data_IF_001171846344
#
_entry.id   IF_001171846344
#
_cell.length_a   1.000
_cell.length_b   1.000
_cell.length_c   1.000
_cell.angle_alpha   90.00
_cell.angle_beta   90.00
_cell.angle_gamma   90.00
#
_symmetry.space_group_name_H-M   'P 1'
#
loop_
_entity.id
_entity.type
_entity.pdbx_description
1 polymer ?
#
# COMPACT_ATOMS: atom_id res chain seq x y z
N UNK A 1 4.99 -6.49 -23.77
CA UNK A 1 4.84 -5.12 -23.22
C UNK A 1 3.51 -4.98 -22.47
N UNK A 2 3.39 -4.26 -21.26
CA UNK A 2 2.04 -4.18 -20.93
C UNK A 2 1.29 -3.23 -22.48
N UNK A 3 -0.14 -3.81 -22.06
CA UNK A 3 -1.33 -3.33 -22.96
C UNK A 3 -1.57 -1.79 -22.43
N UNK A 4 -2.13 -0.74 -23.41
CA UNK A 4 -2.71 0.63 -22.69
C UNK A 4 -3.45 0.24 -21.60
N UNK A 5 -4.13 -0.63 -21.77
CA UNK A 5 -5.56 -0.71 -20.64
C UNK A 5 -4.81 -1.16 -19.17
N UNK A 6 -3.89 -1.91 -19.02
CA UNK A 6 -2.93 -2.19 -18.12
C UNK A 6 -2.36 -1.04 -17.43
N UNK A 7 -1.74 -0.41 -17.86
CA UNK A 7 -1.16 1.29 -17.60
C UNK A 7 -2.18 2.02 -17.20
N UNK A 8 -3.32 2.39 -17.98
CA UNK A 8 -4.17 2.92 -17.36
C UNK A 8 -4.79 2.61 -15.88
N UNK A 9 -4.91 1.20 -16.02
CA UNK A 9 -5.43 0.64 -14.79
C UNK A 9 -4.86 0.79 -13.66
N UNK A 10 -3.47 0.74 -13.41
CA UNK A 10 -2.26 1.31 -12.84
C UNK A 10 -2.60 2.13 -12.54
N UNK A 11 -2.28 3.25 -13.34
CA UNK A 11 -2.27 4.81 -13.32
C UNK A 11 -3.48 5.02 -12.18
N UNK A 12 -4.29 4.82 -12.57
CA UNK A 12 -5.96 5.02 -11.57
C UNK A 12 -5.62 4.49 -10.43
N UNK A 13 -5.24 3.38 -10.14
CA UNK A 13 -5.46 2.32 -8.91
C UNK A 13 -4.46 3.07 -7.61
N UNK A 14 -2.89 3.47 -8.72
CA UNK A 14 -2.13 4.44 -8.24
C UNK A 14 -2.50 5.94 -7.62
N UNK A 15 -3.31 6.58 -8.05
CA UNK A 15 -4.12 7.63 -8.13
C UNK A 15 -5.15 7.66 -6.88
N UNK A 16 -6.08 6.38 -6.71
CA UNK A 16 -7.34 6.30 -6.08
C UNK A 16 -6.78 5.67 -4.29
N UNK A 17 -5.53 4.64 -4.50
CA UNK A 17 -5.18 4.06 -3.15
C UNK A 17 -4.99 5.15 -2.08
N UNK A 18 -3.49 5.96 -2.36
CA UNK A 18 -3.71 6.93 -1.33
C UNK A 18 -4.82 8.10 -1.12
N UNK A 19 -5.56 8.13 -1.61
CA UNK A 19 -6.90 8.70 -1.89
C UNK A 19 -8.15 8.19 -0.60
N UNK A 20 -7.74 7.14 -0.21
CA UNK A 20 -8.77 6.48 0.51
C UNK A 20 -7.60 5.51 1.89
N UNK A 21 -6.65 5.30 1.60
CA UNK A 21 -5.83 5.04 2.35
C UNK A 21 -5.63 6.08 3.89
N UNK A 22 -4.96 7.02 3.38
CA UNK A 22 -4.85 8.42 3.95
C UNK A 22 -5.89 8.63 5.49
N UNK A 23 -7.08 9.10 4.63
CA UNK A 23 -8.11 9.31 5.32
C UNK A 23 -8.80 8.29 6.24
N UNK A 24 -8.50 7.11 5.73
CA UNK A 24 -9.08 5.70 6.76
C UNK A 24 -7.62 5.57 8.28
N UNK A 25 -6.56 5.89 7.71
CA UNK A 25 -5.40 5.79 8.34
C UNK A 25 -5.99 6.78 9.44
N UNK A 26 -6.08 7.76 9.35
CA UNK A 26 -6.32 9.30 9.72
C UNK A 26 -7.52 8.74 10.86
N UNK A 27 -8.66 8.28 10.11
CA UNK A 27 -10.31 8.40 11.44
C UNK A 27 -9.53 7.24 12.24
N UNK A 28 -9.01 6.01 11.70
CA UNK A 28 -8.67 5.13 13.10
C UNK A 28 -7.61 4.98 13.93
N UNK A 29 -6.97 6.16 13.66
CA UNK A 29 -6.13 6.69 14.74
C UNK A 29 -6.66 7.58 15.72
N UNK A 30 -7.45 8.58 15.32
CA UNK A 30 -8.32 9.15 16.17
C UNK A 30 -9.08 8.84 16.62
N UNK A 31 -10.24 7.44 16.13
CA UNK A 31 -10.98 6.75 16.62
C UNK A 31 -11.11 6.10 17.51
N UNK A 32 -9.88 5.28 16.92
CA UNK A 32 -9.71 3.99 17.89
C UNK A 32 -8.41 3.86 19.02
N UNK A 33 -7.68 5.30 18.63
CA UNK A 33 -6.20 5.57 19.25
C UNK A 33 -5.56 4.63 19.43
N UNK A 34 -5.69 3.30 18.73
CA UNK A 34 -4.49 2.13 18.40
C UNK A 34 -3.96 2.57 17.16
N UNK A 35 -3.02 3.63 17.41
CA UNK A 35 -1.93 3.12 15.90
C UNK A 35 -2.20 1.69 15.20
N UNK A 36 -2.31 2.07 13.62
CA UNK A 36 -2.50 0.84 13.09
C UNK A 36 -1.24 0.42 13.10
N UNK A 37 -0.79 -0.88 13.27
CA UNK A 37 0.46 -1.89 13.24
C UNK A 37 1.31 -1.45 12.24
N UNK A 38 2.36 -0.87 11.70
CA UNK A 38 2.77 -1.05 10.96
C UNK A 38 3.84 -1.89 10.36
N UNK A 39 3.81 -2.57 9.44
CA UNK A 39 5.07 -3.90 9.74
C UNK A 39 6.17 -3.15 9.22
N UNK A 40 6.76 -2.57 10.06
CA UNK A 40 7.86 -2.17 9.87
C UNK A 40 9.77 -3.04 9.23
N UNK A 41 9.02 -4.37 9.19
CA UNK A 41 9.77 -5.10 8.39
C UNK A 41 10.14 -4.70 7.19
N UNK A 42 11.14 -4.10 6.29
CA UNK A 42 10.89 -3.84 4.37
C UNK A 42 10.51 -5.37 4.21
N UNK A 43 10.01 -5.50 2.96
CA UNK A 43 10.08 -6.78 2.19
C UNK A 43 11.01 -6.46 1.43
N UNK A 44 11.86 -7.27 1.24
CA UNK A 44 13.19 -7.50 0.32
C UNK A 44 13.34 -8.52 -0.51
N UNK A 45 13.28 -8.67 -1.54
CA UNK A 45 13.02 -10.05 -2.39
C UNK A 45 13.80 -9.60 -3.79
N UNK A 46 14.71 -10.29 -4.30
CA UNK A 46 15.29 -10.18 -5.39
C UNK A 46 15.41 -11.24 -6.25
N UNK A 47 15.42 -11.84 -7.12
CA UNK A 47 15.95 -12.90 -8.10
C UNK A 47 17.33 -12.96 -8.67
N UNK A 48 18.02 -13.32 -8.96
CA UNK A 48 19.57 -13.21 -9.18
C UNK A 48 19.64 -12.06 -10.38
N UNK A 49 20.30 -10.92 -10.38
CA UNK A 49 20.50 -9.72 -11.53
C UNK A 49 19.19 -8.46 -11.63
N UNK A 50 18.55 -8.76 -10.28
CA UNK A 50 17.89 -7.54 -10.12
C UNK A 50 18.29 -6.40 -9.12
N UNK A 51 17.45 -5.02 -9.20
CA UNK A 51 17.59 -3.75 -8.28
C UNK A 51 16.24 -4.73 -6.98
N UNK A 52 17.26 -4.54 -5.61
CA UNK A 52 16.36 -4.57 -4.26
C UNK A 52 15.21 -3.42 -3.99
N UNK A 53 14.51 -4.03 -4.30
CA UNK A 53 12.98 -2.75 -3.92
C UNK A 53 12.95 -3.19 -2.67
N UNK A 54 12.54 -1.82 -2.09
CA UNK A 54 11.99 -1.94 -0.44
C UNK A 54 10.33 -1.96 -0.27
N UNK A 55 9.97 -2.28 -0.21
CA UNK A 55 8.40 -2.54 0.00
C UNK A 55 7.93 -2.55 1.57
N UNK A 56 6.93 -1.50 1.55
CA UNK A 56 6.28 -1.60 3.17
C UNK A 56 4.93 -2.20 2.63
N UNK A 57 4.47 -2.84 4.09
CA UNK A 57 2.97 -3.72 4.19
C UNK A 57 2.54 -2.81 5.01
N UNK A 58 1.06 -2.41 5.03
CA UNK A 58 0.40 -1.91 5.79
C UNK A 58 -0.97 -2.69 5.99
N UNK A 59 -1.70 -3.19 6.42
CA UNK A 59 -3.01 -4.08 7.21
C UNK A 59 -3.74 -3.18 7.55
N UNK A 60 -4.62 -2.93 6.64
CA UNK A 60 -6.36 -2.47 7.18
C UNK A 60 -7.18 -3.47 7.73
N UNK A 61 -8.02 -2.59 8.79
CA UNK A 61 -8.88 -3.96 9.62
C UNK A 61 -9.88 -3.03 9.01
N UNK A 62 -10.92 -3.94 8.16
CA UNK A 62 -12.12 -3.73 7.73
C UNK A 62 -13.38 -4.47 8.32
N UNK A 63 -13.62 -3.68 9.72
CA UNK A 63 -14.99 -4.67 10.55
C UNK A 63 -16.13 -4.86 9.49
N UNK A 64 -16.43 -5.90 9.64
CA UNK A 64 -17.53 -6.09 8.57
C UNK A 64 -19.28 -6.06 9.28
#
# INVERSE_FOLDING_TARGET
MPSVAVDQLYDNWMAVIPMIIEPYLQYMAETIRKPLITYDKPLSGCQAGCELKHSSLLCLYFDR
#
